data_IF_016001162268
#
_entry.id   IF_016001162268
#
_cell.length_a   1.000
_cell.length_b   1.000
_cell.length_c   1.000
_cell.angle_alpha   90.00
_cell.angle_beta   90.00
_cell.angle_gamma   90.00
#
_symmetry.space_group_name_H-M   'P 1'
#
loop_
_entity.id
_entity.type
_entity.pdbx_description
1 polymer ?
#
# COMPACT_ATOMS: atom_id res chain seq x y z
N UNK A 1 -11.53 -11.77 6.51
CA UNK A 1 -10.84 -11.12 7.70
C UNK A 1 -9.11 -11.48 7.73
N UNK A 2 -8.70 -10.66 7.24
CA UNK A 2 -7.44 -11.05 7.06
C UNK A 2 -7.03 -10.43 9.13
N UNK A 3 -6.25 -11.69 9.62
CA UNK A 3 -6.05 -11.74 10.94
C UNK A 3 -4.54 -12.20 10.88
N UNK A 4 -4.46 -10.38 11.21
CA UNK A 4 -2.84 -10.32 12.27
C UNK A 4 -1.94 -10.51 13.25
N UNK A 5 -2.60 -11.44 13.60
CA UNK A 5 -2.85 -12.70 15.03
C UNK A 5 -1.91 -13.06 15.58
N UNK A 6 -0.23 -12.70 14.93
CA UNK A 6 1.16 -13.18 15.14
C UNK A 6 2.08 -11.63 14.78
N UNK A 7 2.80 -11.41 15.90
CA UNK A 7 3.79 -10.30 15.92
C UNK A 7 5.36 -11.59 15.45
N UNK A 8 5.82 -11.09 15.09
CA UNK A 8 7.52 -12.13 15.02
C UNK A 8 7.87 -11.76 15.79
N UNK A 9 9.03 -13.05 16.15
CA UNK A 9 9.76 -12.86 17.11
C UNK A 9 11.01 -11.87 17.46
N UNK A 10 11.35 -11.23 18.46
CA UNK A 10 12.28 -10.28 18.44
C UNK A 10 13.78 -11.37 18.14
N UNK A 11 14.28 -10.38 17.85
CA UNK A 11 16.28 -10.69 17.31
C UNK A 11 16.98 -10.19 18.60
N UNK A 12 17.67 -11.66 19.55
CA UNK A 12 18.31 -11.66 20.08
C UNK A 12 19.47 -11.16 19.72
N UNK A 13 20.12 -9.76 20.19
CA UNK A 13 21.45 -9.43 20.13
C UNK A 13 22.17 -9.33 21.36
N UNK A 14 23.59 -10.12 21.03
CA UNK A 14 24.27 -10.34 21.95
C UNK A 14 26.03 -9.94 21.50
N UNK A 15 26.92 -9.49 22.37
CA UNK A 15 27.90 -9.31 21.86
C UNK A 15 28.79 -10.41 20.65
N UNK A 16 29.52 -10.03 20.17
CA UNK A 16 30.09 -11.30 19.03
C UNK A 16 29.17 -11.78 17.87
N UNK A 17 27.88 -11.33 17.98
CA UNK A 17 27.05 -12.11 16.79
C UNK A 17 27.23 -11.57 15.71
N UNK A 18 27.50 -12.53 14.74
CA UNK A 18 27.71 -12.30 13.10
C UNK A 18 26.24 -11.86 12.35
N UNK A 19 26.61 -10.44 12.37
CA UNK A 19 25.63 -9.48 11.86
C UNK A 19 24.79 -10.38 10.14
N UNK A 20 23.84 -10.69 9.60
CA UNK A 20 23.29 -10.29 8.73
C UNK A 20 22.06 -10.04 8.26
N UNK A 21 21.64 -9.64 7.09
CA UNK A 21 20.24 -8.99 6.18
C UNK A 21 19.03 -9.86 7.01
N UNK A 22 19.43 -10.80 7.17
CA UNK A 22 18.26 -11.71 8.08
C UNK A 22 17.65 -10.58 9.55
N UNK A 23 18.78 -10.32 10.35
CA UNK A 23 19.04 -10.00 11.27
C UNK A 23 17.34 -8.68 11.48
N UNK A 24 18.05 -7.89 10.33
CA UNK A 24 17.65 -6.54 10.00
C UNK A 24 16.24 -6.45 9.83
N UNK A 25 15.93 -7.61 8.68
CA UNK A 25 14.83 -7.53 8.15
C UNK A 25 13.82 -8.21 9.64
N UNK A 26 14.32 -9.48 10.07
CA UNK A 26 13.39 -9.63 11.41
C UNK A 26 13.09 -8.55 12.41
N UNK A 27 13.66 -7.57 12.80
CA UNK A 27 13.80 -6.39 13.51
C UNK A 27 12.51 -5.57 12.89
N UNK A 28 12.80 -4.66 12.23
CA UNK A 28 12.01 -4.16 10.98
C UNK A 28 10.94 -4.61 10.99
N UNK A 29 10.49 -6.27 11.01
CA UNK A 29 9.22 -6.48 10.70
C UNK A 29 8.60 -6.29 11.80
N UNK A 30 9.39 -7.10 12.82
CA UNK A 30 8.40 -6.93 14.06
C UNK A 30 7.84 -5.59 14.78
N UNK A 31 8.66 -4.61 14.30
CA UNK A 31 8.57 -2.71 14.53
C UNK A 31 6.70 -2.36 13.67
N UNK A 32 6.89 -3.32 12.61
CA UNK A 32 5.74 -2.63 11.57
C UNK A 32 4.58 -3.54 12.50
N UNK A 33 4.55 -4.97 12.32
CA UNK A 33 3.63 -5.91 13.12
C UNK A 33 3.18 -5.04 14.71
N UNK A 34 4.43 -5.13 15.47
CA UNK A 34 3.08 -4.24 16.46
C UNK A 34 2.73 -2.80 16.05
N UNK A 35 3.19 -2.23 15.65
CA UNK A 35 2.42 -1.03 15.20
C UNK A 35 1.01 -1.10 14.57
N UNK A 36 1.11 -1.88 13.36
CA UNK A 36 -0.36 -2.53 13.00
C UNK A 36 -1.34 -3.66 13.68
N UNK A 37 -0.38 -4.28 14.71
CA UNK A 37 -1.60 -4.62 16.18
C UNK A 37 -1.99 -3.91 16.70
N UNK A 38 -1.31 -2.68 17.19
CA UNK A 38 -1.72 -1.65 18.31
C UNK A 38 -2.89 -0.96 17.55
N UNK A 39 -2.94 -0.50 16.07
CA UNK A 39 -3.87 -0.07 15.07
C UNK A 39 -5.01 -0.17 15.00
N UNK A 40 -5.17 -1.51 14.96
CA UNK A 40 -5.88 -2.76 15.41
C UNK A 40 -7.04 -2.71 16.23
N UNK A 41 -6.05 -2.67 17.36
CA UNK A 41 -6.99 -2.58 18.75
C UNK A 41 -7.60 -1.37 18.83
N UNK A 42 -6.82 -0.29 18.24
CA UNK A 42 -7.52 0.93 18.88
C UNK A 42 -8.41 1.24 18.03
N UNK A 43 -8.72 0.92 16.51
CA UNK A 43 -9.92 1.51 16.09
C UNK A 43 -10.35 0.07 14.63
N UNK A 44 -11.25 -0.25 14.48
CA UNK A 44 -12.37 -1.19 14.04
C UNK A 44 -12.01 -0.84 12.16
N UNK A 45 -11.18 0.61 11.98
CA UNK A 45 -10.83 1.45 10.36
C UNK A 45 -9.87 1.45 10.33
N UNK A 46 -9.10 0.91 10.94
CA UNK A 46 -7.63 1.54 10.55
C UNK A 46 -7.24 1.51 9.67
N UNK A 47 -7.51 1.13 8.45
CA UNK A 47 -7.15 0.71 7.00
C UNK A 47 -8.13 1.41 6.15
N UNK A 48 -7.79 2.16 4.79
CA UNK A 48 -8.25 2.60 4.19
C UNK A 48 -7.57 3.51 3.25
N UNK A 49 -8.35 3.90 2.57
CA UNK A 49 -7.93 5.20 1.33
C UNK A 49 -8.06 6.78 2.27
N UNK A 50 -7.18 7.08 2.57
CA UNK A 50 -7.07 8.48 3.47
C UNK A 50 -7.40 9.58 2.12
N UNK A 51 -6.23 9.65 0.99
CA UNK A 51 -6.52 10.53 -0.03
C UNK A 51 -6.45 10.13 -1.58
N UNK A 52 -7.07 10.25 -2.34
CA UNK A 52 -7.45 9.97 -3.82
C UNK A 52 -7.78 10.99 -4.46
N UNK A 53 -7.16 11.13 -5.99
CA UNK A 53 -7.40 12.35 -6.62
C UNK A 53 -7.02 11.54 -8.30
N UNK A 54 -7.85 11.72 -8.91
CA UNK A 54 -7.76 11.85 -10.38
C UNK A 54 -7.77 12.28 -11.45
N UNK A 55 -6.99 12.39 -12.70
CA UNK A 55 -7.44 13.44 -13.96
C UNK A 55 -9.08 13.15 -14.52
N UNK A 56 -10.06 14.27 -13.49
CA UNK A 56 -11.34 14.17 -14.80
C UNK A 56 -11.51 14.81 -16.05
N UNK A 57 -10.19 15.17 -16.64
CA UNK A 57 -10.07 15.43 -18.44
C UNK A 57 -10.19 14.12 -19.01
N UNK A 58 -9.18 13.58 -18.39
CA UNK A 58 -8.46 11.68 -18.77
C UNK A 58 -9.69 10.99 -18.50
N UNK A 59 -10.78 11.03 -17.26
CA UNK A 59 -11.73 10.25 -16.94
C UNK A 59 -13.29 10.76 -18.01
N UNK A 60 -13.13 11.70 -19.14
CA UNK A 60 -14.30 12.13 -19.93
C UNK A 60 -14.05 11.92 -21.29
N UNK A 61 -12.71 11.33 -21.05
CA UNK A 61 -12.14 10.68 -22.52
C UNK A 61 -11.99 8.73 -22.53
N UNK A 62 -12.65 8.65 -21.39
CA UNK A 62 -13.02 6.91 -20.87
C UNK A 62 -11.37 6.20 -20.28
N UNK A 63 -10.39 6.90 -19.69
CA UNK A 63 -9.34 7.19 -19.10
C UNK A 63 -8.98 7.22 -17.43
N UNK A 64 -9.68 6.26 -16.51
CA UNK A 64 -8.83 6.69 -15.22
C UNK A 64 -7.47 6.58 -15.13
N UNK A 65 -6.67 7.82 -14.84
CA UNK A 65 -6.00 8.51 -14.49
C UNK A 65 -5.46 8.36 -12.97
N UNK A 66 -4.99 8.52 -12.64
CA UNK A 66 -4.92 8.46 -10.96
C UNK A 66 -3.75 9.60 -10.84
N UNK A 67 -3.70 10.26 -10.04
CA UNK A 67 -3.10 11.82 -9.93
C UNK A 67 -2.43 11.87 -9.06
N UNK A 68 -2.88 11.67 -7.75
CA UNK A 68 -1.98 11.12 -6.10
C UNK A 68 -3.13 9.96 -5.36
N UNK A 69 -2.49 9.04 -4.64
CA UNK A 69 -2.92 7.78 -3.18
C UNK A 69 -2.42 8.22 -2.33
N UNK A 70 -3.13 8.35 -1.75
CA UNK A 70 -2.55 8.37 -0.33
C UNK A 70 -3.27 6.92 0.68
N UNK A 71 -3.30 5.70 1.01
CA UNK A 71 -3.98 4.27 1.47
C UNK A 71 -3.19 3.77 2.73
N UNK A 72 -3.80 2.85 3.35
CA UNK A 72 -3.16 2.00 4.71
C UNK A 72 -4.08 0.88 4.25
N UNK A 73 -3.31 -0.29 3.85
CA UNK A 73 -3.23 -1.32 3.27
C UNK A 73 -3.80 -2.45 5.13
N UNK A 74 -5.10 -3.36 4.77
CA UNK A 74 -5.44 -4.12 5.95
C UNK A 74 -3.97 -4.38 6.61
N UNK A 75 -2.98 -4.59 6.11
CA UNK A 75 -1.70 -5.38 7.21
C UNK A 75 -1.17 -4.28 7.73
N UNK A 76 -1.03 -2.66 7.68
CA UNK A 76 -0.40 -1.38 7.96
C UNK A 76 0.26 -1.04 6.65
N UNK A 77 0.42 -1.76 5.60
CA UNK A 77 0.84 -1.15 4.40
C UNK A 77 1.09 0.20 4.18
N UNK A 78 1.68 1.00 4.53
CA UNK A 78 1.53 2.57 3.69
C UNK A 78 1.88 3.00 2.16
N UNK A 79 0.69 2.80 1.40
CA UNK A 79 1.04 3.11 -0.48
C UNK A 79 0.83 4.77 -0.42
N UNK A 80 2.06 5.20 -0.93
CA UNK A 80 1.67 6.87 -1.50
C UNK A 80 2.34 6.62 -2.86
N UNK A 81 1.27 7.24 -4.03
CA UNK A 81 1.39 7.30 -5.30
C UNK A 81 1.27 8.91 -5.11
N UNK A 82 2.26 9.63 -6.28
CA UNK A 82 1.99 11.23 -6.80
C UNK A 82 2.57 10.80 -8.09
N UNK A 83 1.60 11.17 -9.12
CA UNK A 83 1.88 11.91 -10.43
C UNK A 83 2.16 13.42 -9.92
N UNK A 84 3.33 13.80 -10.43
CA UNK A 84 3.76 15.18 -11.10
C UNK A 84 3.66 15.32 -12.96
N UNK A 85 3.48 14.67 -13.56
CA UNK A 85 3.47 14.97 -14.74
C UNK A 85 4.95 15.00 -15.51
N UNK A 86 6.33 14.61 -14.68
CA UNK A 86 7.44 14.43 -15.21
C UNK A 86 7.90 13.47 -15.67
N UNK A 87 8.69 13.46 -16.55
CA UNK A 87 9.37 11.72 -16.94
C UNK A 87 10.40 12.15 -16.47
N UNK A 88 10.61 10.61 -15.61
CA UNK A 88 12.09 10.74 -14.74
C UNK A 88 12.38 11.02 -13.42
N UNK A 89 11.17 11.52 -12.95
CA UNK A 89 11.14 12.04 -11.41
C UNK A 89 9.71 11.31 -10.91
N UNK A 90 9.64 10.67 -10.21
CA UNK A 90 8.58 10.38 -9.26
C UNK A 90 7.88 8.90 -9.90
N UNK A 91 6.32 8.49 -9.64
CA UNK A 91 6.35 7.52 -9.98
C UNK A 91 5.49 7.15 -11.54
N UNK A 92 5.65 6.06 -12.03
CA UNK A 92 5.20 6.37 -13.40
C UNK A 92 3.75 6.48 -13.46
N UNK A 93 2.77 7.03 -14.65
CA UNK A 93 1.75 7.35 -14.76
C UNK A 93 0.97 5.82 -14.11
N UNK A 94 -0.46 5.84 -13.33
CA UNK A 94 -1.05 5.32 -12.93
C UNK A 94 -2.09 5.68 -13.85
N UNK A 95 -2.50 4.25 -15.06
CA UNK A 95 -3.77 4.82 -16.14
C UNK A 95 -5.04 3.52 -16.39
N UNK A 96 -5.77 3.70 -16.27
CA UNK A 96 -7.04 2.64 -16.44
C UNK A 96 -7.23 2.77 -18.04
N UNK A 97 -7.72 2.47 -18.71
CA UNK A 97 -8.37 2.40 -20.24
C UNK A 97 -9.66 1.48 -20.01
N UNK A 98 -10.65 2.39 -19.92
CA UNK A 98 -12.13 2.11 -19.44
C UNK A 98 -12.89 1.44 -20.72
N UNK A 99 -12.73 1.94 -21.53
CA UNK A 99 -13.05 1.48 -22.67
C UNK A 99 -12.95 0.09 -22.84
N UNK A 100 -11.92 -0.61 -22.00
CA UNK A 100 -11.67 -2.50 -22.12
C UNK A 100 -12.33 -2.81 -21.30
N UNK A 101 -13.02 -2.05 -20.44
CA UNK A 101 -14.30 -2.48 -19.73
C UNK A 101 -15.79 -2.57 -19.93
N UNK A 102 -15.97 -3.92 -20.15
CA UNK A 102 -17.30 -4.26 -20.64
C UNK A 102 -18.53 -3.96 -19.37
N UNK A 103 -18.84 -3.53 -18.68
CA UNK A 103 -20.14 -3.22 -17.68
C UNK A 103 -20.97 -2.37 -17.97
N UNK A 104 -22.07 -2.97 -17.63
CA UNK A 104 -23.68 -2.31 -17.92
C UNK A 104 -23.41 -1.60 -16.22
N UNK A 105 -22.50 -1.63 -15.65
CA UNK A 105 -22.81 -0.89 -14.16
C UNK A 105 -22.40 0.05 -13.75
N UNK A 106 -22.92 1.22 -12.90
CA UNK A 106 -22.47 2.36 -12.38
C UNK A 106 -21.46 2.42 -11.57
N UNK A 107 -20.58 1.27 -11.03
CA UNK A 107 -19.89 0.84 -9.96
C UNK A 107 -18.90 0.18 -10.59
N UNK A 108 -17.29 1.29 -10.24
CA UNK A 108 -16.14 0.13 -11.08
C UNK A 108 -15.62 0.32 -9.10
N UNK A 109 -15.09 -0.88 -9.11
CA UNK A 109 -13.75 -1.49 -8.18
C UNK A 109 -12.45 -1.40 -8.43
N UNK A 110 -12.12 -0.93 -8.07
CA UNK A 110 -10.77 -0.63 -8.54
C UNK A 110 -9.76 -1.72 -7.20
N UNK A 111 -9.02 -2.38 -7.73
CA UNK A 111 -8.10 -3.52 -6.94
C UNK A 111 -6.59 -2.83 -7.10
N UNK A 112 -5.85 -2.17 -5.81
CA UNK A 112 -4.46 -2.16 -5.92
C UNK A 112 -3.72 -3.31 -5.65
N UNK A 113 -2.79 -3.79 -6.15
CA UNK A 113 -2.23 -4.95 -6.07
C UNK A 113 -0.47 -4.48 -5.59
N UNK A 114 -0.42 -4.60 -4.24
CA UNK A 114 1.61 -3.91 -3.57
C UNK A 114 1.82 -5.23 -4.09
N UNK A 115 3.37 -5.44 -4.44
CA UNK A 115 4.15 -6.94 -4.36
C UNK A 115 4.57 -6.18 -2.80
N UNK A 116 4.74 -6.96 -2.41
CA UNK A 116 6.23 -6.89 -0.81
C UNK A 116 7.16 -8.03 -1.65
N UNK A 117 8.36 -6.94 -2.12
CA UNK A 117 9.39 -8.20 -2.24
C UNK A 117 10.03 -9.09 -0.98
N UNK A 118 9.65 -9.41 -0.70
CA UNK A 118 10.53 -10.35 1.08
C UNK A 118 11.91 -10.46 0.90
#
# INVERSE_FOLDING_TARGET
MLKVDRVVNKVHWFEGMLLSPQHFQQAELRLENLITHLAQRTSGFHWGVIDFDFDRAALASNKLKVSSLHCVMPDGLIVQYQYDGLVGQGDEALELDLNAIQSEEKNIQLSLIVARDG
#
